data_IF_204700504042
#
_entry.id   IF_204700504042
#
_cell.length_a   1.000
_cell.length_b   1.000
_cell.length_c   1.000
_cell.angle_alpha   90.00
_cell.angle_beta   90.00
_cell.angle_gamma   90.00
#
_symmetry.space_group_name_H-M   'P 1'
#
loop_
_entity.id
_entity.type
_entity.pdbx_description
1 polymer ?
#
# COMPACT_ATOMS: atom_id res chain seq x y z
N UNK A 1 -6.38 -67.81 -62.15
CA UNK A 1 -6.75 -66.49 -62.23
C UNK A 1 -7.13 -65.76 -60.77
N UNK A 2 -5.54 -65.63 -59.95
CA UNK A 2 -5.56 -64.79 -58.48
C UNK A 2 -5.51 -63.69 -58.69
N UNK A 3 -6.64 -62.63 -58.31
CA UNK A 3 -6.57 -61.47 -57.90
C UNK A 3 -6.09 -61.57 -56.48
N UNK A 4 -4.77 -60.38 -56.06
CA UNK A 4 -3.77 -60.01 -54.99
C UNK A 4 -4.69 -58.47 -54.88
N UNK A 5 -5.39 -58.68 -53.68
CA UNK A 5 -6.13 -57.47 -53.23
C UNK A 5 -5.16 -57.14 -52.06
N UNK A 6 -4.45 -55.73 -52.44
CA UNK A 6 -3.24 -54.59 -51.60
C UNK A 6 -4.31 -53.95 -50.72
N UNK A 7 -4.03 -53.97 -49.44
CA UNK A 7 -4.79 -53.16 -48.26
C UNK A 7 -3.87 -52.13 -48.44
N UNK A 8 -3.73 -50.73 -48.50
CA UNK A 8 -2.97 -49.71 -47.91
C UNK A 8 -3.47 -49.27 -46.55
N UNK A 9 -2.61 -49.26 -45.70
CA UNK A 9 -2.83 -48.71 -44.40
C UNK A 9 -2.23 -47.28 -44.13
N UNK A 10 -3.43 -46.70 -44.29
CA UNK A 10 -3.35 -45.15 -44.01
C UNK A 10 -2.98 -45.08 -42.51
N UNK A 11 -1.77 -44.46 -42.13
CA UNK A 11 -1.62 -44.56 -41.20
C UNK A 11 -1.84 -42.42 -40.89
N UNK A 12 -2.87 -42.35 -40.30
CA UNK A 12 -3.22 -40.99 -39.24
C UNK A 12 -2.54 -40.54 -38.42
N UNK A 13 -1.23 -39.68 -38.71
CA UNK A 13 -0.57 -39.16 -37.65
C UNK A 13 -1.15 -38.06 -36.85
N UNK A 14 -1.80 -38.23 -35.48
CA UNK A 14 -2.49 -37.36 -34.71
C UNK A 14 -1.45 -36.46 -34.24
N UNK A 15 -0.87 -35.17 -35.26
CA UNK A 15 -0.24 -34.52 -34.16
C UNK A 15 -1.03 -33.27 -33.39
N UNK A 16 -0.35 -33.69 -32.19
CA UNK A 16 -0.94 -33.31 -31.01
C UNK A 16 -0.69 -31.63 -30.87
N UNK A 17 -0.97 -30.76 -30.95
CA UNK A 17 -0.72 -29.07 -31.11
C UNK A 17 -0.85 -29.15 -29.39
N UNK A 18 0.25 -29.18 -28.94
CA UNK A 18 0.46 -28.38 -27.17
C UNK A 18 0.07 -27.03 -27.71
N UNK A 19 -1.12 -26.41 -27.30
CA UNK A 19 -1.01 -25.27 -27.10
C UNK A 19 -0.35 -24.79 -25.68
N UNK A 20 0.83 -24.22 -25.70
CA UNK A 20 1.00 -23.51 -24.92
C UNK A 20 0.71 -22.33 -25.19
N UNK A 21 0.10 -22.04 -23.39
CA UNK A 21 -0.85 -20.91 -23.45
C UNK A 21 0.49 -20.03 -23.07
N UNK A 22 1.06 -19.54 -24.15
CA UNK A 22 1.63 -18.20 -24.08
C UNK A 22 0.74 -16.87 -23.95
N UNK A 23 1.30 -16.92 -22.06
CA UNK A 23 0.84 -15.40 -21.99
C UNK A 23 1.31 -14.19 -22.93
N UNK A 24 0.48 -13.85 -23.46
CA UNK A 24 0.64 -12.71 -24.61
C UNK A 24 1.42 -11.48 -23.52
N UNK A 25 2.46 -10.83 -23.78
CA UNK A 25 3.70 -10.00 -24.06
C UNK A 25 2.75 -8.63 -23.71
N UNK A 26 2.92 -7.63 -22.87
CA UNK A 26 1.91 -6.62 -22.86
C UNK A 26 2.51 -5.73 -23.84
N UNK A 27 1.24 -4.63 -24.32
CA UNK A 27 1.40 -3.88 -25.68
C UNK A 27 2.88 -2.81 -25.15
N UNK A 28 3.57 -2.26 -25.85
CA UNK A 28 4.55 -1.69 -25.95
C UNK A 28 4.13 -0.61 -25.14
N UNK A 29 3.00 -0.06 -25.04
CA UNK A 29 2.27 1.02 -24.38
C UNK A 29 2.94 0.92 -23.03
N UNK A 30 2.62 -0.29 -22.37
CA UNK A 30 2.33 -1.20 -21.22
C UNK A 30 4.28 -0.45 -20.49
N UNK A 31 5.37 -0.26 -21.41
CA UNK A 31 6.58 -0.29 -21.10
C UNK A 31 7.16 0.92 -20.15
N UNK A 32 6.42 1.93 -19.76
CA UNK A 32 6.40 2.62 -18.79
C UNK A 32 5.74 2.51 -18.13
N UNK A 33 5.90 2.52 -16.74
CA UNK A 33 4.89 2.29 -15.89
C UNK A 33 4.75 3.64 -14.47
N UNK A 34 4.09 4.48 -14.75
CA UNK A 34 3.94 5.66 -13.96
C UNK A 34 3.34 5.68 -12.56
N UNK A 35 3.63 5.38 -11.60
CA UNK A 35 3.69 4.89 -10.62
C UNK A 35 3.11 6.92 -9.46
N UNK A 36 1.97 6.74 -8.59
CA UNK A 36 2.07 7.65 -7.63
C UNK A 36 2.29 7.15 -6.18
N UNK A 37 2.92 8.05 -5.54
CA UNK A 37 3.71 7.69 -4.59
C UNK A 37 3.09 9.03 -3.36
N UNK A 38 2.60 9.11 -2.19
CA UNK A 38 2.48 9.91 -1.06
C UNK A 38 3.82 9.73 -0.30
N UNK A 39 3.77 10.40 0.01
CA UNK A 39 5.15 10.10 1.16
C UNK A 39 5.23 9.85 2.86
N UNK A 40 4.48 8.48 2.20
CA UNK A 40 4.12 7.58 3.54
C UNK A 40 5.71 6.43 3.56
N UNK A 41 5.75 6.36 4.67
CA UNK A 41 7.27 5.01 4.95
C UNK A 41 6.84 3.69 4.27
N UNK A 42 5.23 3.03 4.05
CA UNK A 42 4.28 2.01 3.73
C UNK A 42 4.55 1.80 2.43
N UNK A 43 4.14 3.02 1.82
CA UNK A 43 3.45 3.10 0.32
C UNK A 43 5.10 3.59 -0.05
N UNK A 44 5.81 4.22 0.25
CA UNK A 44 7.35 4.44 -0.38
C UNK A 44 7.85 2.91 -0.28
N UNK A 45 7.74 2.24 0.64
CA UNK A 45 8.76 0.76 1.12
C UNK A 45 7.89 -0.28 -0.58
N UNK A 46 6.56 -0.24 -0.18
CA UNK A 46 5.63 -1.41 -1.43
C UNK A 46 5.75 -0.28 -2.89
N UNK A 47 6.11 0.73 -3.10
CA UNK A 47 6.49 0.75 -4.18
C UNK A 47 8.20 1.05 -4.80
N UNK A 48 9.03 0.90 -4.03
CA UNK A 48 10.24 0.73 -4.55
C UNK A 48 9.79 -0.82 -4.51
N UNK A 49 10.00 -1.55 -3.69
CA UNK A 49 9.22 -2.81 -4.24
C UNK A 49 8.97 -3.13 -5.22
N UNK A 50 7.87 -2.72 -5.53
CA UNK A 50 6.90 -2.44 -7.02
C UNK A 50 8.19 -2.45 -7.86
N UNK A 51 8.67 -1.15 -7.97
CA UNK A 51 9.90 -0.85 -9.48
C UNK A 51 10.92 -1.88 -9.56
N UNK A 52 11.37 -2.22 -8.37
CA UNK A 52 12.51 -3.14 -8.52
C UNK A 52 12.36 -4.22 -9.41
N UNK A 53 10.89 -5.21 -8.77
CA UNK A 53 10.16 -6.06 -9.85
C UNK A 53 9.89 -5.97 -11.20
N UNK A 54 9.57 -4.69 -11.40
CA UNK A 54 9.11 -4.08 -13.04
C UNK A 54 10.33 -3.64 -13.82
N UNK A 55 11.22 -3.30 -13.09
CA UNK A 55 12.70 -2.88 -13.82
C UNK A 55 13.17 -4.21 -14.04
N UNK A 56 13.42 -4.94 -13.23
CA UNK A 56 14.31 -6.93 -13.47
C UNK A 56 13.29 -7.24 -14.42
N UNK A 57 12.08 -6.91 -14.57
CA UNK A 57 11.30 -7.45 -15.57
C UNK A 57 11.25 -7.16 -17.12
N UNK A 58 11.67 -5.61 -17.64
CA UNK A 58 12.11 -4.82 -18.29
C UNK A 58 11.32 -3.97 -18.52
N UNK A 59 10.32 -3.49 -17.81
CA UNK A 59 9.76 -2.45 -17.82
C UNK A 59 10.47 -1.23 -17.48
N UNK A 60 9.94 0.00 -17.52
CA UNK A 60 10.48 1.33 -17.13
C UNK A 60 9.80 2.00 -16.06
N UNK A 61 10.30 2.56 -15.05
CA UNK A 61 9.15 2.49 -13.69
C UNK A 61 9.27 3.89 -13.63
N UNK A 62 8.66 5.20 -13.25
CA UNK A 62 8.71 6.44 -12.65
C UNK A 62 7.45 6.54 -11.64
N UNK A 63 8.35 7.14 -10.24
CA UNK A 63 7.63 7.57 -9.25
C UNK A 63 7.56 8.56 -9.59
N UNK A 64 5.90 9.11 -9.07
CA UNK A 64 6.09 10.47 -8.58
C UNK A 64 5.43 11.11 -7.55
N UNK A 65 6.02 11.83 -6.48
CA UNK A 65 5.33 11.86 -5.41
C UNK A 65 4.28 13.11 -5.28
N UNK A 66 3.11 12.93 -4.75
CA UNK A 66 2.18 13.77 -4.74
C UNK A 66 1.33 13.40 -3.97
N UNK A 67 0.52 14.39 -3.10
CA UNK A 67 -0.84 14.27 -2.25
C UNK A 67 -1.96 13.19 -2.67
N UNK A 68 -3.25 12.25 -1.84
CA UNK A 68 -3.71 11.55 -2.66
C UNK A 68 -4.60 11.90 -3.57
N UNK A 69 -5.05 13.26 -3.72
CA UNK A 69 -6.11 14.09 -4.39
C UNK A 69 -5.76 14.11 -5.73
N UNK A 70 -4.28 14.34 -5.79
CA UNK A 70 -3.58 14.77 -6.93
C UNK A 70 -3.37 13.50 -7.83
N UNK A 71 -3.00 11.99 -6.61
CA UNK A 71 -2.60 10.94 -7.35
C UNK A 71 -3.80 10.47 -8.10
N UNK A 72 -4.87 10.55 -7.45
CA UNK A 72 -6.28 10.18 -8.23
C UNK A 72 -6.63 11.14 -9.13
N UNK A 73 -6.11 12.21 -9.38
CA UNK A 73 -6.51 13.30 -10.28
C UNK A 73 -5.59 12.83 -11.63
N UNK A 74 -4.64 12.77 -11.27
CA UNK A 74 -3.47 11.60 -12.18
C UNK A 74 -3.89 10.37 -12.82
N UNK A 75 -4.57 9.42 -11.73
CA UNK A 75 -4.76 8.16 -12.47
C UNK A 75 -5.77 8.44 -13.48
N UNK A 76 -7.34 9.05 -12.80
CA UNK A 76 -8.09 9.66 -13.84
C UNK A 76 -7.68 10.42 -15.08
N UNK A 77 -6.77 11.18 -14.98
CA UNK A 77 -6.61 11.51 -16.37
C UNK A 77 -5.15 10.92 -17.14
N UNK A 78 -4.99 9.58 -16.58
CA UNK A 78 -4.14 9.17 -17.22
C UNK A 78 -2.61 9.22 -17.89
N UNK A 79 -2.44 10.53 -16.24
CA UNK A 79 -0.98 10.39 -15.78
C UNK A 79 -0.20 9.58 -15.22
N UNK A 80 -0.88 9.20 -14.67
CA UNK A 80 -0.24 7.95 -13.68
C UNK A 80 -1.45 7.02 -13.91
N UNK A 81 -0.82 5.48 -13.52
CA UNK A 81 -0.87 4.08 -13.78
C UNK A 81 -1.61 3.86 -12.85
N UNK A 82 -0.87 3.50 -11.35
CA UNK A 82 -1.18 2.94 -10.60
C UNK A 82 -0.31 3.71 -9.03
N UNK A 83 -0.66 3.32 -8.02
CA UNK A 83 -1.37 3.80 -6.63
C UNK A 83 -1.30 2.50 -5.80
N UNK A 84 -0.63 2.29 -5.06
CA UNK A 84 -0.14 1.04 -4.24
C UNK A 84 -0.98 2.01 -2.47
N UNK A 85 -1.35 2.46 -2.27
CA UNK A 85 -1.67 3.19 -0.83
C UNK A 85 -2.68 3.37 -0.36
N UNK A 86 -3.62 3.02 -1.25
CA UNK A 86 -5.56 3.13 -0.69
C UNK A 86 -5.73 2.51 0.19
N UNK A 87 -5.61 3.29 1.39
CA UNK A 87 -6.04 3.06 3.00
C UNK A 87 -7.45 2.81 3.12
N UNK A 88 -8.22 1.74 3.13
CA UNK A 88 -9.66 1.61 3.08
C UNK A 88 -9.91 1.52 4.95
N UNK A 89 -10.82 2.53 5.25
CA UNK A 89 -11.83 3.37 4.98
C UNK A 89 -11.30 4.53 4.96
N UNK A 90 -10.53 5.22 5.76
CA UNK A 90 -9.62 6.31 5.75
C UNK A 90 -10.31 7.16 4.38
N UNK A 91 -9.35 6.75 3.56
CA UNK A 91 -9.24 7.44 2.18
C UNK A 91 -10.59 7.16 1.38
N UNK A 92 -11.98 6.38 1.83
CA UNK A 92 -13.00 6.19 1.15
C UNK A 92 -13.67 7.76 0.80
N UNK A 93 -13.95 8.55 1.57
CA UNK A 93 -14.29 9.98 1.00
C UNK A 93 -13.80 10.14 -0.11
N UNK A 94 -12.36 10.67 -0.38
CA UNK A 94 -11.72 11.01 -1.23
C UNK A 94 -12.23 10.42 -2.73
N UNK A 95 -12.02 9.15 -2.48
CA UNK A 95 -11.74 8.19 -3.60
C UNK A 95 -12.94 7.99 -4.47
N UNK A 96 -13.88 8.12 -3.63
CA UNK A 96 -15.46 7.49 -3.65
C UNK A 96 -16.16 8.23 -5.18
N UNK A 97 -15.59 9.72 -5.56
CA UNK A 97 -16.00 10.29 -6.90
C UNK A 97 -15.68 10.02 -7.72
N UNK A 98 -14.16 9.05 -7.75
CA UNK A 98 -13.35 8.69 -8.89
C UNK A 98 -14.11 7.50 -9.13
N UNK A 99 -14.07 6.38 -8.01
CA UNK A 99 -14.73 5.27 -8.47
C UNK A 99 -16.22 5.52 -9.30
N UNK A 100 -17.22 6.18 -8.44
CA UNK A 100 -18.73 6.20 -9.13
C UNK A 100 -18.71 6.13 -10.15
N UNK A 101 -17.89 7.67 -11.24
CA UNK A 101 -17.80 8.28 -12.08
C UNK A 101 -16.23 7.25 -13.19
N UNK A 102 -16.25 5.75 -12.12
CA UNK A 102 -15.60 4.82 -13.16
C UNK A 102 -13.89 5.65 -13.96
N UNK A 103 -13.90 6.70 -13.33
CA UNK A 103 -12.42 7.05 -13.57
C UNK A 103 -10.85 6.30 -12.93
N UNK A 104 -11.63 5.48 -12.02
CA UNK A 104 -10.47 4.75 -11.35
C UNK A 104 -10.64 3.52 -11.53
N UNK A 105 -10.12 2.29 -10.97
CA UNK A 105 -10.36 1.34 -10.66
C UNK A 105 -9.30 0.56 -9.02
N UNK A 106 -10.47 0.04 -8.30
CA UNK A 106 -9.82 -0.31 -7.16
C UNK A 106 -9.59 -2.18 -7.39
N UNK A 107 -8.32 -2.65 -7.01
CA UNK A 107 -7.92 -3.87 -7.04
C UNK A 107 -8.66 -5.15 -6.51
N UNK A 108 -9.53 -6.19 -7.43
CA UNK A 108 -10.60 -6.69 -6.02
C UNK A 108 -9.95 -7.42 -4.96
N UNK A 109 -8.72 -7.30 -4.56
CA UNK A 109 -8.25 -7.77 -3.59
C UNK A 109 -7.22 -6.95 -2.47
N UNK A 110 -7.34 -6.57 -1.42
CA UNK A 110 -6.30 -5.27 -0.96
C UNK A 110 -4.94 -6.39 -1.27
N UNK A 111 -3.92 -5.17 -0.78
CA UNK A 111 -2.47 -5.67 -0.74
C UNK A 111 -2.20 -6.56 0.73
N UNK A 112 -3.05 -5.82 1.62
CA UNK A 112 -2.64 -5.49 3.03
C UNK A 112 -4.05 -5.97 4.00
N UNK A 113 -4.13 -6.60 4.64
CA UNK A 113 -5.94 -7.40 5.20
C UNK A 113 -5.61 -6.61 6.86
N UNK A 114 -4.25 -6.89 7.05
CA UNK A 114 -4.66 -6.51 8.98
C UNK A 114 -3.57 -5.28 9.38
N UNK A 115 -3.98 -4.26 8.61
CA UNK A 115 -3.93 -2.80 9.10
C UNK A 115 -4.66 -2.02 9.88
N UNK A 116 -4.02 -1.47 10.73
CA UNK A 116 -4.86 -0.64 11.80
C UNK A 116 -4.26 0.70 11.81
N UNK A 117 -5.66 1.59 11.89
CA UNK A 117 -5.16 3.04 11.87
C UNK A 117 -6.22 3.76 12.77
N UNK A 118 -5.68 4.43 14.45
CA UNK A 118 -6.31 5.29 15.36
C UNK A 118 -5.63 6.03 16.14
N UNK A 119 -5.88 6.95 17.12
CA UNK A 119 -5.16 7.36 17.83
C UNK A 119 -3.95 6.84 18.92
N UNK A 120 -3.71 7.14 18.99
CA UNK A 120 -2.49 6.40 19.98
C UNK A 120 -2.00 7.44 20.86
N UNK A 121 -1.52 7.15 22.27
CA UNK A 121 -0.53 7.41 23.05
C UNK A 121 0.46 6.49 23.85
N UNK A 122 1.38 7.62 24.45
CA UNK A 122 2.14 7.06 24.99
C UNK A 122 1.66 6.35 26.36
N UNK A 123 2.31 4.63 26.43
CA UNK A 123 1.98 3.88 27.23
C UNK A 123 1.77 4.61 28.59
N UNK A 124 2.57 5.10 29.62
CA UNK A 124 2.45 5.95 30.41
C UNK A 124 1.13 7.10 30.46
N UNK A 125 0.56 7.23 29.50
CA UNK A 125 -0.41 7.66 29.31
C UNK A 125 -1.57 7.11 29.95
N UNK A 126 -2.04 5.78 28.95
CA UNK A 126 -2.76 5.10 29.07
C UNK A 126 -2.76 4.48 31.07
N UNK A 127 -1.62 4.32 31.68
CA UNK A 127 -1.43 4.51 32.72
C UNK A 127 -2.06 4.90 33.31
N UNK A 128 -1.73 6.30 33.12
CA UNK A 128 -2.34 7.24 34.10
C UNK A 128 -4.22 7.35 33.55
N UNK A 129 -4.57 6.52 32.74
CA UNK A 129 -6.22 6.37 32.60
C UNK A 129 -6.65 7.35 31.40
N UNK A 130 -5.70 7.49 30.06
CA UNK A 130 -6.15 7.53 29.03
C UNK A 130 -6.17 6.45 28.24
N UNK A 131 -7.12 5.58 28.12
CA UNK A 131 -6.80 4.82 27.27
C UNK A 131 -8.14 4.01 25.74
N UNK A 132 -9.17 5.10 26.21
CA UNK A 132 -10.03 5.49 25.13
C UNK A 132 -10.48 7.39 24.38
N UNK A 133 -11.26 7.23 23.23
CA UNK A 133 -11.59 8.27 22.82
C UNK A 133 -12.23 9.05 23.91
N UNK A 134 -12.93 8.56 24.83
CA UNK A 134 -13.94 9.55 25.67
C UNK A 134 -13.48 9.65 26.77
N UNK A 135 -12.05 9.17 27.32
CA UNK A 135 -10.87 10.01 27.74
C UNK A 135 -10.06 11.28 27.30
N UNK A 136 -9.64 11.00 26.26
CA UNK A 136 -8.77 12.60 25.60
C UNK A 136 -9.33 14.01 26.21
N UNK A 137 -10.57 14.44 26.25
CA UNK A 137 -11.12 15.61 26.80
C UNK A 137 -10.77 15.96 27.91
N UNK A 138 -10.54 14.80 29.44
CA UNK A 138 -9.93 14.56 30.71
C UNK A 138 -8.93 15.36 30.83
N UNK A 139 -8.26 15.10 29.51
CA UNK A 139 -6.66 15.51 29.38
C UNK A 139 -6.28 16.55 28.48
N UNK A 140 -7.19 17.36 28.21
CA UNK A 140 -7.31 18.63 27.26
C UNK A 140 -6.30 19.67 27.78
N UNK A 141 -5.82 19.44 29.30
CA UNK A 141 -5.03 20.74 30.02
C UNK A 141 -3.36 20.19 29.73
N UNK A 142 -3.07 18.38 29.76
CA UNK A 142 -1.87 18.21 29.96
C UNK A 142 -1.64 17.70 28.32
N UNK A 143 -2.42 17.64 27.26
CA UNK A 143 -2.32 17.86 25.80
C UNK A 143 -2.29 18.83 25.16
N UNK A 144 -2.59 20.25 26.10
CA UNK A 144 -2.47 21.17 25.90
C UNK A 144 -3.59 21.13 24.29
N UNK A 145 -5.08 21.01 24.76
CA UNK A 145 -5.76 20.68 23.57
C UNK A 145 -5.27 20.15 22.17
N UNK A 146 -4.56 19.30 22.35
CA UNK A 146 -3.69 19.06 20.56
C UNK A 146 -3.88 18.01 20.58
N UNK A 147 -4.09 17.32 19.02
CA UNK A 147 -3.88 15.92 18.35
C UNK A 147 -3.37 16.25 17.39
N UNK A 148 -2.16 15.05 17.29
CA UNK A 148 -0.96 15.21 16.33
C UNK A 148 -1.12 14.45 15.18
N UNK A 149 -1.57 14.78 14.09
CA UNK A 149 -2.24 14.31 12.82
C UNK A 149 -0.49 14.10 11.61
N UNK A 150 -0.92 13.69 10.86
CA UNK A 150 -0.51 13.71 9.27
C UNK A 150 -0.47 14.89 8.48
N UNK A 151 -0.28 14.76 7.02
CA UNK A 151 -0.02 15.85 6.38
C UNK A 151 -1.27 16.52 6.09
N UNK A 152 -1.86 17.98 5.78
CA UNK A 152 -2.88 17.97 5.02
C UNK A 152 -3.42 17.60 4.55
N UNK A 153 -4.98 17.23 4.71
CA UNK A 153 -5.94 16.75 3.53
C UNK A 153 -5.58 14.96 3.32
N UNK A 154 -5.11 14.01 4.34
CA UNK A 154 -4.94 12.93 4.32
C UNK A 154 -6.52 12.44 4.74
N UNK A 155 -6.58 11.45 4.55
CA UNK A 155 -8.06 11.09 4.93
C UNK A 155 -8.31 11.21 6.64
N UNK A 156 -6.44 10.58 7.53
CA UNK A 156 -6.80 10.42 8.70
C UNK A 156 -7.13 11.60 9.01
N UNK A 157 -6.22 12.77 9.02
CA UNK A 157 -6.95 13.98 9.06
C UNK A 157 -8.05 14.75 8.91
N UNK A 158 -8.81 13.98 7.88
CA UNK A 158 -10.29 14.84 7.28
C UNK A 158 -11.19 13.77 8.92
N UNK A 159 -10.56 12.86 8.87
CA UNK A 159 -11.64 12.52 9.97
C UNK A 159 -11.40 12.90 11.53
N UNK A 160 -10.39 12.98 11.94
CA UNK A 160 -10.31 13.74 13.19
C UNK A 160 -10.62 14.93 13.25
N UNK A 161 -10.42 15.88 11.86
CA UNK A 161 -11.24 16.81 11.78
C UNK A 161 -12.72 17.07 12.04
N UNK A 162 -13.54 16.03 11.33
CA UNK A 162 -14.86 15.89 11.06
C UNK A 162 -14.92 15.78 12.39
N UNK A 163 -14.34 14.69 13.67
CA UNK A 163 -14.89 14.28 15.33
C UNK A 163 -14.60 15.95 15.81
N UNK A 164 -13.28 16.69 15.32
CA UNK A 164 -12.91 17.99 16.37
C UNK A 164 -14.69 18.50 16.27
N UNK A 165 -15.07 18.73 15.21
CA UNK A 165 -16.18 19.74 14.43
C UNK A 165 -17.04 19.25 14.86
N UNK A 166 -17.75 18.43 15.31
CA UNK A 166 -18.71 17.69 15.61
C UNK A 166 -18.76 17.72 17.19
N UNK A 167 -17.97 17.73 17.84
CA UNK A 167 -17.36 17.93 18.92
C UNK A 167 -17.78 16.17 19.81
N UNK A 168 -17.14 15.46 18.87
CA UNK A 168 -17.80 14.18 19.35
C UNK A 168 -16.58 13.79 19.93
N UNK A 169 -16.84 12.80 21.31
CA UNK A 169 -15.85 12.61 22.56
C UNK A 169 -15.70 14.19 22.96
N UNK A 170 -16.21 14.78 23.10
CA UNK A 170 -15.99 15.84 23.80
C UNK A 170 -14.48 16.79 23.11
N UNK A 171 -14.24 16.54 21.90
CA UNK A 171 -13.32 17.24 21.16
C UNK A 171 -13.30 18.71 20.22
N UNK A 172 -13.96 18.89 20.83
CA UNK A 172 -14.90 20.29 20.24
C UNK A 172 -13.83 21.74 20.82
N UNK A 173 -12.70 21.26 21.64
CA UNK A 173 -12.04 22.25 21.95
C UNK A 173 -10.27 22.18 21.73
N UNK A 174 -10.53 20.97 20.62
CA UNK A 174 -8.75 20.37 20.47
C UNK A 174 -8.80 21.07 19.12
N UNK A 175 -7.58 21.50 18.77
CA UNK A 175 -7.12 21.52 17.25
C UNK A 175 -6.32 20.31 17.24
N UNK A 176 -6.36 20.05 15.56
CA UNK A 176 -5.45 19.16 14.72
C UNK A 176 -3.79 19.64 14.65
N UNK A 177 -2.86 19.13 15.13
CA UNK A 177 -1.23 19.47 14.47
C UNK A 177 -1.45 19.19 13.28
N UNK A 178 -1.35 19.70 12.33
CA UNK A 178 -1.00 19.02 10.76
C UNK A 178 0.31 19.46 10.57
N UNK A 179 1.19 17.93 10.01
CA UNK A 179 2.42 18.22 9.46
C UNK A 179 2.79 17.14 8.34
N UNK A 180 3.92 16.07 8.62
CA UNK A 180 3.22 14.95 7.76
C UNK A 180 3.97 14.07 8.89
N UNK A 181 4.10 12.89 8.48
CA UNK A 181 4.19 11.28 8.92
C UNK A 181 5.99 11.80 9.61
N UNK A 182 6.83 12.13 8.89
CA UNK A 182 8.26 12.59 9.87
C UNK A 182 7.86 13.42 11.16
N UNK A 183 7.07 14.24 10.60
CA UNK A 183 7.08 15.41 11.52
C UNK A 183 6.21 15.32 12.69
N UNK A 184 5.05 14.69 12.37
CA UNK A 184 4.50 13.83 13.93
C UNK A 184 4.47 12.94 14.47
N UNK A 185 5.62 11.92 13.74
CA UNK A 185 7.00 11.18 14.45
C UNK A 185 7.86 11.14 15.56
N UNK A 186 8.52 12.63 14.87
CA UNK A 186 9.48 13.60 15.40
C UNK A 186 8.89 14.39 17.02
N UNK A 187 7.76 14.78 16.75
CA UNK A 187 6.56 15.83 17.44
C UNK A 187 6.31 14.17 18.92
N UNK A 188 5.98 13.43 18.35
CA UNK A 188 5.60 11.66 19.67
C UNK A 188 7.04 11.65 20.26
N UNK A 189 8.41 11.70 19.53
CA UNK A 189 9.45 11.34 20.03
C UNK A 189 10.03 12.19 21.25
N UNK A 190 10.13 13.58 20.94
CA UNK A 190 10.12 14.87 21.87
C UNK A 190 9.55 14.54 23.14
N UNK A 191 7.50 14.48 23.12
CA UNK A 191 7.15 13.88 24.10
C UNK A 191 7.34 12.79 25.24
N UNK A 192 7.69 11.79 24.34
CA UNK A 192 8.13 11.06 24.80
C UNK A 192 9.28 10.64 25.80
N UNK A 193 10.44 11.21 25.06
CA UNK A 193 12.02 11.91 25.41
C UNK A 193 11.72 12.80 26.66
N UNK A 194 10.79 13.05 27.30
CA UNK A 194 10.33 14.10 28.38
C UNK A 194 8.97 14.13 29.23
N UNK A 195 8.37 12.85 29.05
CA UNK A 195 7.31 12.27 29.42
C UNK A 195 6.14 13.38 29.32
N UNK A 196 6.21 13.91 28.59
CA UNK A 196 5.04 15.00 27.98
C UNK A 196 3.66 14.16 27.54
N UNK A 197 2.79 14.69 27.62
CA UNK A 197 1.38 14.01 27.15
C UNK A 197 1.23 14.31 25.44
N UNK A 198 0.82 13.52 24.98
CA UNK A 198 0.50 13.63 23.27
C UNK A 198 -0.69 12.68 22.91
N UNK A 199 -1.08 12.81 22.23
CA UNK A 199 -2.20 11.99 21.47
C UNK A 199 -2.24 12.23 19.99
N UNK A 200 -1.59 11.27 18.91
CA UNK A 200 -1.34 10.79 17.81
C UNK A 200 -2.06 10.38 17.22
N UNK A 201 -1.86 10.26 15.72
CA UNK A 201 -2.48 9.22 14.70
C UNK A 201 -1.20 8.06 14.80
N UNK A 202 -1.86 7.12 15.32
CA UNK A 202 -0.83 5.90 14.84
C UNK A 202 -1.66 4.65 13.68
N UNK A 203 -0.53 3.74 13.25
CA UNK A 203 -1.20 2.87 12.29
C UNK A 203 -0.17 1.87 12.64
N UNK A 204 -0.72 0.64 12.08
CA UNK A 204 0.31 -0.77 11.66
C UNK A 204 -0.44 -0.84 10.56
N UNK A 205 1.01 -1.46 9.50
CA UNK A 205 2.59 -1.62 10.05
C UNK A 205 2.59 -0.54 9.73
N UNK A 206 3.64 -0.15 11.10
CA UNK A 206 4.99 0.99 11.27
C UNK A 206 5.53 0.68 12.30
N UNK A 207 7.23 1.01 11.80
CA UNK A 207 7.89 0.46 12.94
C UNK A 207 7.83 1.48 14.36
N UNK A 208 6.90 2.59 14.37
CA UNK A 208 6.81 3.31 15.81
C UNK A 208 5.93 2.05 16.57
N UNK A 209 5.41 1.45 16.56
CA UNK A 209 4.68 0.38 17.37
C UNK A 209 5.96 -0.35 17.51
N UNK A 210 7.29 -0.34 17.66
CA UNK A 210 8.31 -1.08 18.13
C UNK A 210 9.04 0.12 18.79
N UNK A 211 9.42 1.02 18.35
CA UNK A 211 10.25 1.94 18.13
C UNK A 211 9.65 3.04 19.50
N UNK A 212 8.19 3.25 19.91
CA UNK A 212 7.38 4.16 20.55
C UNK A 212 7.11 3.24 21.60
N UNK A 213 6.92 2.93 23.09
CA UNK A 213 6.03 2.52 24.12
C UNK A 213 4.87 2.91 24.67
N UNK A 214 3.78 2.30 22.97
CA UNK A 214 2.47 2.90 23.07
C UNK A 214 1.46 2.22 23.03
N UNK A 215 0.31 2.99 23.07
CA UNK A 215 -1.11 2.11 23.55
C UNK A 215 -1.98 3.07 22.37
N UNK A 216 -2.59 1.95 21.80
CA UNK A 216 -3.82 2.86 20.57
C UNK A 216 -5.26 3.11 21.91
N UNK A 217 -5.96 3.96 20.94
CA UNK A 217 -7.04 4.25 22.29
C UNK A 217 -8.13 3.40 21.73
N UNK A 218 -9.17 3.10 22.53
CA UNK A 218 -10.62 2.17 22.27
C UNK A 218 -11.46 3.33 21.94
N UNK A 219 -12.70 2.81 21.58
CA UNK A 219 -14.14 3.52 21.89
C UNK A 219 -13.92 4.55 20.87
N UNK A 220 -13.85 4.18 19.35
CA UNK A 220 -13.52 5.17 18.24
C UNK A 220 -15.28 4.97 17.66
N UNK A 221 -15.60 4.46 17.97
CA UNK A 221 -16.98 4.41 17.56
C UNK A 221 -16.97 4.33 16.02
N UNK A 222 -15.84 3.57 15.44
CA UNK A 222 -15.78 3.48 13.98
C UNK A 222 -15.62 4.70 13.05
N UNK A 223 -14.76 5.67 14.47
CA UNK A 223 -15.03 7.68 13.27
C UNK A 223 -13.74 6.83 12.49
N UNK A 224 -12.29 6.06 12.43
CA UNK A 224 -11.57 6.06 12.00
C UNK A 224 -11.78 4.84 11.12
N UNK A 225 -12.37 3.55 11.06
CA UNK A 225 -12.25 2.76 10.84
C UNK A 225 -13.50 1.52 11.97
N UNK A 226 -13.80 0.16 11.35
CA UNK A 226 -14.57 -0.41 12.04
C UNK A 226 -13.50 -1.66 13.23
N UNK A 227 -14.02 -1.75 14.34
CA UNK A 227 -13.48 -3.01 15.31
C UNK A 227 -11.94 -1.83 15.64
N UNK A 228 -12.25 -0.76 16.14
CA UNK A 228 -11.24 0.47 16.89
C UNK A 228 -10.13 0.23 15.87
N UNK A 229 -10.45 0.82 14.57
CA UNK A 229 -9.18 1.52 13.11
C UNK A 229 -9.26 0.12 12.67
N UNK A 230 -9.71 -1.20 12.29
CA UNK A 230 -8.95 -1.94 11.43
C UNK A 230 -9.36 -1.03 10.12
N UNK A 231 -8.06 -1.87 8.99
CA UNK A 231 -8.18 -1.05 7.71
C UNK A 231 -7.31 -1.99 6.82
N UNK A 232 -7.98 -1.85 5.84
CA UNK A 232 -6.95 -2.68 4.47
C UNK A 232 -6.33 -1.85 3.79
N UNK A 233 -5.16 -2.16 2.84
CA UNK A 233 -5.10 -1.59 1.78
C UNK A 233 -4.83 -1.78 0.37
N UNK A 234 -5.29 -1.10 -0.39
CA UNK A 234 -5.44 -1.63 -1.89
C UNK A 234 -4.66 -0.72 -2.76
N UNK A 235 -4.39 -1.68 -3.98
CA UNK A 235 -4.15 -0.63 -5.10
C UNK A 235 -5.06 -0.09 -6.11
N UNK A 236 -4.74 0.95 -6.58
CA UNK A 236 -5.77 1.58 -7.32
C UNK A 236 -4.69 1.37 -8.92
N UNK A 237 -5.54 1.68 -9.81
CA UNK A 237 -5.32 1.92 -11.47
C UNK A 237 -6.36 2.57 -12.55
N UNK A 238 -5.68 2.85 -13.43
CA UNK A 238 -6.54 3.38 -14.48
C UNK A 238 -7.64 2.27 -14.86
N UNK A 239 -8.35 2.38 -15.24
CA UNK A 239 -10.17 1.60 -15.27
C UNK A 239 -9.80 0.49 -16.59
N UNK A 240 -9.15 0.92 -17.34
CA UNK A 240 -8.83 -0.24 -18.45
C UNK A 240 -6.97 -0.62 -18.21
N UNK A 241 -6.50 -0.68 -17.17
CA UNK A 241 -5.29 -1.18 -17.39
C UNK A 241 -5.07 -2.70 -17.36
N UNK A 242 -5.81 -3.68 -16.60
CA UNK A 242 -5.81 -4.78 -16.31
C UNK A 242 -6.23 -5.29 -17.61
N UNK A 243 -7.08 -4.36 -18.53
CA UNK A 243 -6.68 -4.98 -20.35
C UNK A 243 -5.97 -4.77 -21.20
N UNK A 244 -4.94 -3.42 -20.94
CA UNK A 244 -4.07 -2.79 -21.61
C UNK A 244 -2.71 -3.56 -21.21
N UNK A 245 -2.53 -3.92 -19.86
CA UNK A 245 -1.47 -4.01 -18.98
C UNK A 245 -1.40 -5.43 -18.72
N UNK A 246 -2.05 -6.80 -18.69
CA UNK A 246 -2.38 -7.48 -17.68
C UNK A 246 -1.41 -8.31 -17.57
N UNK A 247 0.14 -8.31 -18.00
CA UNK A 247 0.87 -8.94 -17.22
C UNK A 247 1.30 -7.69 -15.86
N UNK A 248 1.23 -6.43 -16.15
CA UNK A 248 1.62 -5.70 -15.00
C UNK A 248 0.64 -6.41 -14.02
N UNK A 249 -0.64 -5.79 -14.67
CA UNK A 249 -1.70 -6.17 -13.31
C UNK A 249 -1.68 -7.33 -12.97
N UNK A 250 -0.98 -8.64 -13.28
CA UNK A 250 -0.96 -10.07 -13.04
C UNK A 250 0.40 -10.00 -11.48
N UNK A 251 1.05 -8.65 -11.78
CA UNK A 251 2.30 -8.40 -11.01
C UNK A 251 1.57 -7.99 -9.65
N UNK A 252 0.60 -7.30 -9.77
CA UNK A 252 0.00 -6.12 -8.69
C UNK A 252 -0.96 -6.80 -8.67
N UNK A 253 -1.82 -7.69 -8.32
CA UNK A 253 -2.81 -8.48 -7.46
C UNK A 253 -1.82 -9.82 -7.16
N UNK A 254 -0.57 -9.93 -7.35
CA UNK A 254 -0.12 -11.21 -6.72
C UNK A 254 0.75 -10.50 -5.57
N UNK A 255 1.11 -9.28 -5.56
CA UNK A 255 1.75 -8.18 -4.56
C UNK A 255 1.01 -8.13 -3.11
N UNK A 256 1.12 -9.08 -2.18
CA UNK A 256 0.70 -9.19 -0.71
C UNK A 256 1.45 -8.95 0.05
N UNK A 257 1.05 -8.29 0.96
CA UNK A 257 2.01 -7.92 2.03
C UNK A 257 1.40 -8.46 3.65
N UNK A 258 2.29 -8.57 4.38
CA UNK A 258 1.60 -9.02 6.19
C UNK A 258 1.83 -7.85 7.03
N UNK A 259 1.75 -7.28 7.85
CA UNK A 259 1.70 -6.18 8.65
C UNK A 259 2.89 -6.23 9.20
N UNK A 260 3.83 -7.11 9.66
CA UNK A 260 5.14 -7.86 9.70
C UNK A 260 6.28 -7.58 8.90
N UNK A 261 5.85 -8.16 7.79
CA UNK A 261 6.71 -8.10 6.94
C UNK A 261 6.82 -6.41 6.20
N UNK A 262 5.52 -6.13 6.13
CA UNK A 262 5.97 -4.66 5.13
C UNK A 262 6.40 -3.52 6.82
N UNK A 263 5.98 -4.07 7.91
CA UNK A 263 7.09 -3.02 9.11
C UNK A 263 8.18 -3.49 9.12
N UNK A 264 9.04 -4.40 8.73
CA UNK A 264 10.23 -4.63 8.38
C UNK A 264 11.00 -4.02 7.11
N UNK A 265 10.47 -3.71 6.05
CA UNK A 265 10.79 -3.32 4.99
C UNK A 265 10.97 -1.51 4.94
N UNK A 266 9.89 -1.03 6.11
CA UNK A 266 9.40 0.02 6.29
C UNK A 266 10.90 0.86 7.35
N UNK A 267 11.82 -0.20 7.72
CA UNK A 267 12.98 0.18 9.07
C UNK A 267 13.79 0.72 8.36
N UNK A 268 14.72 0.27 7.14
CA UNK A 268 15.75 0.64 6.52
C UNK A 268 15.44 2.04 5.90
N UNK A 269 14.01 2.54 5.27
CA UNK A 269 13.57 3.88 5.59
C UNK A 269 13.90 5.01 6.67
N UNK A 270 13.42 4.41 7.47
CA UNK A 270 13.45 5.29 8.47
C UNK A 270 14.63 5.83 9.14
N UNK A 271 15.73 4.98 8.76
CA UNK A 271 17.65 4.67 9.06
C UNK A 271 17.49 5.50 8.16
N UNK A 272 17.17 6.79 6.91
CA UNK A 272 17.74 7.00 5.82
C UNK A 272 18.48 6.19 4.52
N UNK A 273 18.20 4.78 4.66
CA UNK A 273 18.23 4.17 3.95
C UNK A 273 17.66 4.15 2.42
N UNK A 274 18.35 4.36 1.15
CA UNK A 274 17.77 4.17 -0.22
C UNK A 274 16.85 3.03 -0.02
N UNK A 275 15.62 3.55 -0.43
CA UNK A 275 14.53 2.47 -0.46
C UNK A 275 14.51 1.60 -2.02
N UNK A 276 15.04 1.73 -2.83
CA UNK A 276 15.28 0.73 -3.90
C UNK A 276 16.68 -0.19 -3.69
N UNK A 277 17.49 0.36 -3.00
CA UNK A 277 18.14 -0.77 -2.56
C UNK A 277 18.07 -1.49 -1.10
N UNK A 278 16.82 -0.68 -0.37
CA UNK A 278 16.52 -1.84 0.77
C UNK A 278 15.41 -2.69 -0.06
N UNK A 279 14.77 -2.59 -0.96
CA UNK A 279 13.94 -3.46 -1.85
C UNK A 279 14.68 -4.43 -2.50
N UNK A 280 15.56 -3.98 -2.97
CA UNK A 280 16.81 -4.77 -3.71
C UNK A 280 17.42 -6.45 -2.32
N UNK A 281 17.70 -5.56 -1.74
CA UNK A 281 18.44 -6.53 -0.30
C UNK A 281 16.93 -7.26 -0.04
N UNK A 282 15.73 -6.69 0.14
CA UNK A 282 14.91 -7.64 0.40
C UNK A 282 14.39 -9.23 -0.13
N UNK A 283 14.70 -8.47 -1.32
CA UNK A 283 13.85 -9.49 -2.04
C UNK A 283 15.15 -10.53 -1.93
N UNK A 284 16.75 -10.33 -2.30
CA UNK A 284 17.70 -11.42 -1.85
C UNK A 284 17.66 -11.88 -0.59
N UNK A 285 17.21 -11.37 0.56
CA UNK A 285 16.84 -12.34 1.53
C UNK A 285 15.76 -12.65 1.52
N UNK A 286 14.69 -12.77 0.98
CA UNK A 286 13.38 -13.35 0.52
C UNK A 286 12.83 -13.89 -0.43
N UNK A 287 13.69 -14.55 -1.13
CA UNK A 287 13.05 -15.59 -2.58
C UNK A 287 12.11 -15.48 -2.67
N UNK A 288 11.40 -16.49 -1.46
CA UNK A 288 10.00 -16.93 -1.41
C UNK A 288 9.00 -15.90 -1.66
N UNK A 289 9.15 -14.52 -1.48
CA UNK A 289 8.39 -13.90 -1.83
C UNK A 289 8.10 -13.13 -3.27
N UNK A 290 9.43 -13.34 -3.67
CA UNK A 290 9.95 -12.94 -5.01
C UNK A 290 8.87 -14.62 -5.61
N UNK A 291 9.16 -15.20 -5.29
CA UNK A 291 8.54 -16.63 -6.21
C UNK A 291 6.93 -15.88 -6.28
N UNK A 292 6.88 -15.89 -5.01
CA UNK A 292 5.68 -15.69 -5.04
C UNK A 292 4.47 -14.56 -5.70
N UNK A 293 5.32 -13.97 -5.61
CA UNK A 293 4.67 -12.29 -6.38
C UNK A 293 4.87 -12.42 -8.28
N UNK A 294 6.24 -13.36 -8.37
CA UNK A 294 6.82 -13.26 -9.76
C UNK A 294 5.26 -14.98 -10.42
N UNK A 295 4.37 -15.18 -9.14
CA UNK A 295 4.17 -16.46 -10.17
C UNK A 295 2.83 -15.86 -11.01
N UNK A 296 3.33 -16.75 -12.72
CA UNK A 296 2.73 -16.72 -13.64
C UNK A 296 2.75 -15.44 -14.33
N UNK A 297 3.65 -14.39 -13.96
CA UNK A 297 4.26 -13.24 -14.63
C UNK A 297 5.17 -13.50 -15.19
N UNK A 298 5.40 -12.42 -16.54
CA UNK A 298 5.75 -12.49 -17.44
C UNK A 298 7.29 -11.46 -17.49
N UNK A 299 8.20 -11.67 -18.41
CA UNK A 299 9.36 -10.06 -19.12
C UNK A 299 8.46 -9.78 -19.73
N UNK A 300 8.74 -8.15 -19.65
CA UNK A 300 8.29 -7.43 -20.76
C UNK A 300 8.28 -7.74 -22.37
N UNK A 301 9.30 -8.96 -22.54
CA UNK A 301 9.65 -9.23 -23.94
C UNK A 301 9.02 -10.72 -23.55
N UNK A 302 7.88 -11.17 -22.93
CA UNK A 302 7.04 -12.10 -22.77
C UNK A 302 7.92 -13.78 -22.48
N UNK A 303 8.76 -13.48 -21.69
CA UNK A 303 9.89 -14.76 -21.51
C UNK A 303 8.95 -14.75 -19.85
N UNK A 304 8.96 -16.23 -19.77
CA UNK A 304 8.61 -16.55 -17.99
C UNK A 304 9.53 -15.92 -16.90
N UNK A 305 9.17 -14.84 -15.97
CA UNK A 305 10.05 -14.14 -15.06
C UNK A 305 10.47 -15.19 -14.45
N UNK A 306 12.05 -15.40 -13.95
CA UNK A 306 12.72 -16.34 -13.42
C UNK A 306 12.19 -15.82 -11.84
N UNK A 307 12.22 -17.29 -11.04
CA UNK A 307 12.22 -17.20 -9.85
C UNK A 307 12.70 -16.14 -9.27
N UNK A 308 13.95 -16.21 -9.61
CA UNK A 308 15.34 -14.97 -9.06
C UNK A 308 15.84 -14.22 -10.59
N UNK A 309 14.83 -13.07 -10.15
CA UNK A 309 15.40 -11.91 -10.67
C UNK A 309 16.44 -11.46 -10.99
N UNK A 310 17.66 -11.33 -12.00
CA UNK A 310 18.65 -10.71 -11.42
C UNK A 310 18.79 -9.27 -11.52
N UNK A 311 18.28 -8.54 -10.01
CA UNK A 311 17.84 -7.28 -9.96
C UNK A 311 19.26 -6.68 -9.70
N UNK A 312 19.87 -6.13 -10.98
CA UNK A 312 20.92 -5.35 -11.64
C UNK A 312 20.69 -3.84 -10.75
N UNK A 313 21.79 -3.71 -10.15
CA UNK A 313 22.16 -2.20 -9.72
C UNK A 313 22.69 -1.23 -11.10
N UNK A 314 21.61 -0.39 -11.18
CA UNK A 314 21.69 0.62 -11.96
C UNK A 314 22.34 1.75 -11.42
#
# INVERSE_FOLDING_TARGET
>A
MNRLISCSVLALSASALLSSNVMAADAASCQNVRMGVVNWTDVIATSAMTQVLLDGLGYKTRQTSASQQIIFAGIRDQRLDLFLGYWNPLMTQTITPFVEARKVKVLDKPSLEDARATLAVPTYLADKGLKSFADIARFEKELGGKIYGIEPGSGANTQIKAMIAKNQFGLGKFQLVESSEAGMLAAVDRAVRRKEAVVFFGWTPHPMNVNVAMTYLNGSDDALGPNEGMATVWTVTSPTYAEQCPNVHKLLTNLTFTAADESRMMQPLLDHKDALESARQWLKDHPQDQARWLKGVTTFDGKPAAANLQLSSQ
#
